data_IF_083268447954
#
_entry.id   IF_083268447954
#
_cell.length_a   1.000
_cell.length_b   1.000
_cell.length_c   1.000
_cell.angle_alpha   90.00
_cell.angle_beta   90.00
_cell.angle_gamma   90.00
#
_symmetry.space_group_name_H-M   'P 1'
#
loop_
_entity.id
_entity.type
_entity.pdbx_description
1 polymer ?
#
# COMPACT_ATOMS: atom_id res chain seq x y z
N UNK A 1 27.82 -24.14 -9.12
CA UNK A 1 26.86 -24.01 -8.29
C UNK A 1 26.18 -23.16 -8.98
N UNK A 2 24.59 -22.55 -9.91
CA UNK A 2 24.30 -21.32 -10.30
C UNK A 2 23.56 -20.33 -9.12
N UNK A 3 24.04 -19.29 -9.33
CA UNK A 3 23.54 -18.34 -8.17
C UNK A 3 21.76 -18.06 -8.95
N UNK A 4 20.99 -17.96 -8.08
CA UNK A 4 19.43 -17.38 -8.69
C UNK A 4 19.48 -16.46 -9.94
N UNK A 5 19.35 -17.19 -10.68
CA UNK A 5 19.10 -15.77 -11.75
C UNK A 5 18.52 -14.47 -10.93
N UNK A 6 18.79 -13.57 -11.95
CA UNK A 6 17.41 -12.35 -11.44
C UNK A 6 16.35 -12.50 -11.52
N UNK A 7 15.65 -13.69 -12.74
CA UNK A 7 14.77 -13.86 -13.09
C UNK A 7 13.88 -14.20 -11.79
N UNK A 8 14.46 -15.04 -11.13
CA UNK A 8 13.73 -15.86 -9.46
C UNK A 8 13.90 -15.12 -8.43
N UNK A 9 14.92 -13.92 -8.46
CA UNK A 9 14.80 -12.98 -7.43
C UNK A 9 14.23 -11.98 -7.58
N UNK A 10 13.68 -11.19 -8.85
CA UNK A 10 12.22 -10.65 -9.23
C UNK A 10 10.96 -11.28 -9.02
N UNK A 11 10.95 -12.58 -9.21
CA UNK A 11 9.47 -13.61 -8.77
C UNK A 11 9.26 -13.68 -7.85
N UNK A 12 10.07 -13.64 -6.86
CA UNK A 12 9.94 -14.07 -5.60
C UNK A 12 9.95 -12.47 -4.61
N UNK A 13 10.08 -11.58 -4.75
CA UNK A 13 10.42 -10.61 -4.12
C UNK A 13 8.77 -9.47 -4.47
N UNK A 14 8.51 -10.20 -5.86
CA UNK A 14 7.45 -9.71 -6.66
C UNK A 14 5.53 -10.38 -5.86
N UNK A 15 6.12 -11.97 -5.50
CA UNK A 15 5.08 -12.82 -5.00
C UNK A 15 5.22 -11.75 -3.23
N UNK A 16 5.98 -11.45 -2.67
CA UNK A 16 5.98 -11.21 -1.44
C UNK A 16 5.32 -9.69 -1.21
N UNK A 17 5.20 -9.04 -2.25
CA UNK A 17 4.70 -7.55 -2.34
C UNK A 17 2.80 -8.19 -2.51
N UNK A 18 2.67 -9.05 -3.22
CA UNK A 18 1.49 -9.73 -3.66
C UNK A 18 0.67 -10.40 -2.57
N UNK A 19 1.39 -11.03 -1.38
CA UNK A 19 1.05 -11.69 -0.93
C UNK A 19 1.00 -10.79 0.26
N UNK A 20 1.92 -9.02 0.98
CA UNK A 20 1.67 -8.52 1.74
C UNK A 20 0.55 -7.78 1.38
N UNK A 21 -0.32 -7.56 0.08
CA UNK A 21 -1.43 -6.66 -0.39
C UNK A 21 -2.42 -7.34 -0.35
N UNK A 22 -2.35 -8.67 -0.47
CA UNK A 22 -3.73 -9.70 -0.22
C UNK A 22 -3.86 -9.99 1.57
N UNK A 23 -2.76 -10.05 1.67
CA UNK A 23 -3.43 -10.29 3.49
C UNK A 23 -3.54 -9.27 4.48
N UNK A 24 -2.92 -8.04 4.23
CA UNK A 24 -2.56 -6.72 4.78
C UNK A 24 -3.90 -6.07 4.56
N UNK A 25 -3.75 -5.55 3.40
CA UNK A 25 -4.47 -4.81 2.65
C UNK A 25 -6.23 -5.32 2.49
N UNK A 26 -5.92 -6.51 1.99
CA UNK A 26 -7.31 -7.21 1.47
C UNK A 26 -7.93 -7.84 2.78
N UNK A 27 -6.99 -8.61 3.57
CA UNK A 27 -7.75 -8.93 4.37
C UNK A 27 -7.95 -8.56 5.64
N UNK A 28 -7.07 -7.37 6.43
CA UNK A 28 -6.81 -7.08 7.24
C UNK A 28 -5.95 -7.64 8.29
N UNK A 29 -5.01 -8.65 7.95
CA UNK A 29 -4.27 -9.57 8.63
C UNK A 29 -2.91 -8.91 8.35
N UNK A 30 -2.58 -7.96 9.34
CA UNK A 30 -1.39 -7.54 9.92
C UNK A 30 -0.25 -8.16 10.33
N UNK A 31 -0.57 -9.48 10.78
CA UNK A 31 0.92 -10.41 11.40
C UNK A 31 1.75 -10.41 9.82
N UNK A 32 1.45 -10.15 8.52
CA UNK A 32 2.35 -10.41 7.61
C UNK A 32 3.23 -9.56 7.49
N UNK A 33 3.10 -8.07 8.06
CA UNK A 33 4.31 -7.45 8.10
C UNK A 33 5.12 -7.57 9.18
N UNK A 34 4.77 -8.34 10.43
CA UNK A 34 5.96 -8.96 11.21
C UNK A 34 6.68 -10.59 10.55
N UNK A 35 6.18 -11.16 9.73
CA UNK A 35 6.57 -11.63 9.33
C UNK A 35 7.59 -11.65 7.70
N UNK A 36 7.02 -10.95 7.10
CA UNK A 36 7.97 -10.35 5.79
C UNK A 36 8.85 -8.98 5.92
N UNK A 37 8.95 -8.07 6.89
CA UNK A 37 9.42 -6.90 7.26
C UNK A 37 10.33 -6.72 7.85
N UNK A 38 11.47 -6.20 7.80
CA UNK A 38 12.52 -5.84 8.52
C UNK A 38 12.04 -5.06 9.53
N UNK A 39 12.41 -5.26 11.03
CA UNK A 39 12.34 -4.93 12.48
C UNK A 39 12.60 -2.82 12.02
N UNK A 40 13.61 -3.08 11.17
CA UNK A 40 14.03 -1.57 10.95
C UNK A 40 13.17 -1.02 9.51
N UNK A 41 12.29 -1.61 9.02
CA UNK A 41 11.67 -0.96 7.74
C UNK A 41 11.56 0.38 7.95
N UNK A 42 11.27 1.45 6.89
CA UNK A 42 10.90 2.85 7.07
C UNK A 42 9.93 2.61 5.82
N UNK A 43 8.87 3.39 5.97
CA UNK A 43 7.76 3.67 4.79
C UNK A 43 7.63 5.34 5.12
N UNK A 44 8.20 5.76 3.76
CA UNK A 44 8.46 7.73 3.95
C UNK A 44 6.86 7.81 4.06
N UNK A 45 5.88 7.22 3.49
CA UNK A 45 4.69 7.74 2.93
C UNK A 45 3.81 7.54 4.25
N UNK A 46 3.74 6.62 4.82
CA UNK A 46 2.82 6.23 6.52
C UNK A 46 3.45 7.01 7.14
N UNK A 47 4.90 7.42 7.32
CA UNK A 47 5.06 8.49 8.54
C UNK A 47 4.81 9.54 8.25
N UNK A 48 4.75 10.29 7.08
CA UNK A 48 4.33 11.37 7.17
C UNK A 48 3.36 11.75 7.00
N UNK A 49 2.05 10.77 6.91
CA UNK A 49 0.91 11.00 7.01
C UNK A 49 0.31 10.49 8.62
N UNK A 50 0.84 9.44 8.87
CA UNK A 50 1.00 8.86 10.51
C UNK A 50 1.52 10.03 11.73
N UNK A 51 2.71 10.46 11.80
CA UNK A 51 3.07 11.00 12.59
C UNK A 51 3.93 9.88 13.24
N UNK A 52 3.78 8.68 12.49
CA UNK A 52 4.62 7.82 13.63
C UNK A 52 5.86 7.15 12.59
N UNK A 53 6.63 6.57 12.72
CA UNK A 53 7.96 5.78 12.36
C UNK A 53 8.08 4.12 11.95
N UNK A 54 8.67 3.47 11.03
CA UNK A 54 8.57 2.21 11.03
C UNK A 54 7.47 1.38 11.18
N UNK A 55 7.27 0.34 11.77
CA UNK A 55 6.35 -0.33 11.46
C UNK A 55 5.00 -0.62 12.32
N UNK A 56 5.04 0.23 12.93
CA UNK A 56 4.08 1.14 13.39
C UNK A 56 3.28 2.41 12.52
N UNK A 57 3.88 2.79 11.85
CA UNK A 57 3.45 3.69 10.74
C UNK A 57 2.86 3.09 9.68
N UNK A 58 3.30 1.84 8.97
CA UNK A 58 2.77 1.11 8.08
C UNK A 58 1.27 0.33 8.69
N UNK A 59 1.43 -0.07 10.27
CA UNK A 59 0.60 -0.83 10.44
C UNK A 59 -0.53 0.28 10.47
N UNK A 60 -0.44 1.76 10.94
CA UNK A 60 -1.46 2.40 11.69
C UNK A 60 -2.13 3.18 9.92
N UNK A 61 -1.89 3.33 9.22
CA UNK A 61 -1.81 3.24 7.94
C UNK A 61 -2.24 2.55 7.14
N UNK A 62 -2.51 1.02 7.05
CA UNK A 62 -3.23 0.34 7.10
C UNK A 62 -4.68 0.50 7.73
N UNK A 63 -4.13 0.52 8.69
CA UNK A 63 -5.41 0.53 9.66
C UNK A 63 -6.58 1.77 9.49
N UNK A 64 -5.81 2.72 9.32
CA UNK A 64 -6.64 4.22 9.05
C UNK A 64 -7.34 3.95 7.62
N UNK A 65 -6.94 3.24 6.46
CA UNK A 65 -8.11 3.24 5.37
C UNK A 65 -8.83 1.73 5.50
N UNK A 66 -8.26 1.26 5.97
CA UNK A 66 -9.56 -0.49 6.08
C UNK A 66 -10.59 0.22 7.21
N UNK A 67 -10.33 1.00 8.15
CA UNK A 67 -11.86 1.37 9.01
C UNK A 67 -12.27 2.19 8.38
N UNK A 68 -12.36 3.34 7.25
CA UNK A 68 -12.99 4.04 6.36
C UNK A 68 -13.29 3.31 5.24
N UNK A 69 -12.85 2.25 5.04
CA UNK A 69 -13.98 1.95 3.67
C UNK A 69 -13.05 -0.07 4.44
N UNK A 70 -14.34 -0.56 5.05
CA UNK A 70 -13.69 -1.66 5.23
C UNK A 70 -14.24 -2.78 4.13
N UNK A 71 -14.41 -2.67 3.24
CA UNK A 71 -14.48 -3.14 2.02
C UNK A 71 -13.47 -2.69 0.70
N UNK A 72 -12.59 -2.70 1.43
CA UNK A 72 -11.43 -2.19 0.78
C UNK A 72 -10.74 -2.96 -0.24
N UNK A 73 -10.53 -3.24 -1.19
CA UNK A 73 -9.47 -4.29 -2.20
C UNK A 73 -8.75 -3.44 -2.97
N UNK A 74 -7.37 -3.95 -2.88
CA UNK A 74 -6.43 -3.79 -3.63
C UNK A 74 -6.05 -4.25 -4.95
N UNK A 75 -5.84 -4.11 -6.30
CA UNK A 75 -5.62 -4.97 -7.04
C UNK A 75 -3.99 -4.32 -7.64
N UNK A 76 -3.37 -5.62 -7.91
CA UNK A 76 -2.20 -5.54 -8.87
C UNK A 76 -2.16 -5.31 -9.83
N UNK A 77 -1.93 -4.03 -10.54
CA UNK A 77 -2.04 -4.12 -12.06
C UNK A 77 -0.88 -4.47 -12.79
N UNK A 78 0.48 -3.98 -12.43
CA UNK A 78 1.15 -4.50 -12.61
C UNK A 78 2.71 -4.04 -11.85
N UNK A 79 3.52 -4.93 -12.12
CA UNK A 79 5.01 -5.04 -11.36
C UNK A 79 5.98 -4.88 -12.16
N UNK A 80 7.32 -4.44 -11.50
CA UNK A 80 8.41 -4.16 -12.04
C UNK A 80 9.69 -4.51 -11.24
N UNK A 81 10.54 -5.20 -11.37
CA UNK A 81 11.48 -5.29 -10.43
C UNK A 81 12.95 -5.47 -11.57
N UNK A 82 13.88 -4.51 -10.52
CA UNK A 82 15.24 -4.22 -10.92
C UNK A 82 16.46 -4.47 -9.91
N UNK A 83 17.20 -5.57 -9.52
CA UNK A 83 17.48 -5.92 -8.16
C UNK A 83 16.98 -6.07 -6.89
N UNK A 84 16.89 -5.43 -6.04
CA UNK A 84 16.29 -5.61 -4.47
C UNK A 84 14.90 -4.45 -4.88
N UNK A 85 15.21 -4.08 -5.62
CA UNK A 85 13.74 -2.93 -5.69
C UNK A 85 12.22 -3.86 -6.80
N UNK A 86 11.22 -3.50 -5.97
CA UNK A 86 9.73 -3.72 -6.84
C UNK A 86 9.16 -2.91 -7.04
N UNK A 87 8.84 -2.30 -8.25
CA UNK A 87 7.42 -1.42 -8.60
C UNK A 87 6.28 -2.12 -8.75
N UNK A 88 4.97 -1.56 -7.81
CA UNK A 88 3.93 -1.83 -8.42
C UNK A 88 3.13 -0.73 -8.44
N UNK A 89 2.45 -0.86 -9.92
CA UNK A 89 1.32 -0.10 -9.93
C UNK A 89 -0.42 -0.77 -9.21
N UNK A 90 -1.43 0.22 -8.32
CA UNK A 90 -1.99 -0.39 -8.15
C UNK A 90 -3.18 0.22 -8.25
N UNK A 91 -4.62 -0.46 -8.14
CA UNK A 91 -5.90 0.73 -7.96
C UNK A 91 -6.28 -0.27 -6.90
N UNK A 92 -7.03 0.17 -5.61
CA UNK A 92 -7.74 0.56 -4.70
C UNK A 92 -8.94 0.60 -4.71
N UNK A 93 -10.20 -0.03 -4.44
CA UNK A 93 -11.69 0.11 -4.67
C UNK A 93 -12.29 0.32 -3.04
N UNK A 94 -13.24 0.95 -2.93
CA UNK A 94 -14.35 0.66 -1.67
C UNK A 94 -14.91 1.40 -1.32
N UNK A 95 -15.88 1.34 -0.50
CA UNK A 95 -16.84 2.23 -0.37
C UNK A 95 -16.55 3.30 1.39
N UNK A 96 -16.96 4.20 1.12
CA UNK A 96 -16.80 5.35 2.54
C UNK A 96 -17.67 5.22 3.62
N UNK A 97 -17.62 4.25 3.84
CA UNK A 97 -18.35 4.01 5.47
C UNK A 97 -17.70 4.88 6.92
N UNK A 98 -16.51 5.24 6.88
CA UNK A 98 -16.01 5.45 8.16
C UNK A 98 -15.19 6.97 7.76
N UNK A 99 -14.75 7.54 8.55
CA UNK A 99 -14.49 8.94 8.75
C UNK A 99 -12.93 8.94 7.99
N UNK A 100 -12.58 10.10 6.82
CA UNK A 100 -11.68 9.42 6.44
C UNK A 100 -11.17 11.28 5.86
N UNK A 101 -10.00 11.31 5.98
CA UNK A 101 -9.25 13.04 5.66
C UNK A 101 -10.43 13.46 6.55
N UNK A 102 -10.62 13.22 7.84
CA UNK A 102 -11.73 14.77 8.34
C UNK A 102 -12.68 14.46 7.84
N UNK A 103 -13.66 13.90 6.21
CA UNK A 103 -14.53 13.59 5.65
C UNK A 103 -15.31 12.49 6.64
N UNK A 104 -16.76 12.66 7.09
CA UNK A 104 -17.47 11.48 7.65
C UNK A 104 -17.90 10.63 6.27
N UNK A 105 -18.62 9.39 6.65
CA UNK A 105 -18.78 8.54 5.79
C UNK A 105 -20.12 9.57 4.88
N UNK A 106 -19.56 8.82 3.44
CA UNK A 106 -20.61 9.95 2.44
C UNK A 106 -21.05 8.26 2.26
N UNK A 107 -21.02 6.92 2.08
CA UNK A 107 -21.44 5.76 1.64
C UNK A 107 -20.93 5.51 0.11
N UNK A 108 -20.20 6.55 -0.70
CA UNK A 108 -20.11 6.50 -1.77
C UNK A 108 -18.33 5.69 -2.59
N UNK A 109 -18.87 5.01 -3.14
CA UNK A 109 -17.77 4.36 -4.02
C UNK A 109 -16.82 4.93 -4.18
N UNK A 110 -15.50 4.20 -3.90
CA UNK A 110 -14.62 4.80 -4.47
C UNK A 110 -13.51 4.30 -5.33
N UNK A 111 -12.33 5.06 -5.68
CA UNK A 111 -11.34 3.99 -6.84
C UNK A 111 -10.39 4.89 -6.48
N UNK A 112 -9.40 4.63 -6.58
CA UNK A 112 -8.23 5.50 -6.75
C UNK A 112 -7.02 4.68 -6.70
N UNK A 113 -5.73 5.15 -7.81
CA UNK A 113 -4.87 4.18 -8.02
C UNK A 113 -3.74 4.76 -7.67
N UNK A 114 -2.49 4.17 -7.58
CA UNK A 114 -1.32 4.68 -7.46
C UNK A 114 0.26 4.01 -7.36
N UNK A 115 1.24 4.20 -7.44
CA UNK A 115 2.35 3.50 -7.59
C UNK A 115 3.42 3.20 -6.13
N UNK A 116 3.51 2.18 -5.58
CA UNK A 116 4.72 1.80 -4.98
C UNK A 116 6.07 1.47 -4.74
N UNK A 117 6.63 1.71 -4.45
CA UNK A 117 8.26 1.38 -4.98
C UNK A 117 8.79 0.47 -3.43
N UNK A 118 8.97 -0.48 -3.45
CA UNK A 118 9.59 -1.30 -2.19
C UNK A 118 10.81 -1.73 -2.66
N UNK A 119 11.83 -1.46 -1.72
CA UNK A 119 13.21 -2.31 -1.35
C UNK A 119 13.38 -3.13 -0.16
N UNK A 120 13.90 -4.14 -0.55
CA UNK A 120 13.84 -5.38 0.21
C UNK A 120 16.04 -5.87 0.90
N UNK A 121 15.47 -5.82 1.75
CA UNK A 121 17.07 -6.39 2.15
C UNK A 121 17.74 -7.50 1.80
N UNK A 122 19.25 -7.97 2.45
CA UNK A 122 19.42 -8.75 1.94
C UNK A 122 19.01 -10.63 2.14
N UNK A 123 17.92 -10.33 3.39
CA UNK A 123 17.28 -11.61 3.42
C UNK A 123 16.21 -11.76 2.79
N UNK A 124 15.64 -10.53 1.98
CA UNK A 124 14.59 -10.72 1.17
C UNK A 124 13.40 -10.06 1.99
N UNK A 125 13.32 -9.11 3.02
CA UNK A 125 12.74 -9.21 3.87
C UNK A 125 12.17 -7.22 3.19
N UNK A 126 11.46 -6.67 3.32
CA UNK A 126 10.64 -5.24 3.25
C UNK A 126 11.84 -4.30 4.31
N UNK A 127 12.80 -3.34 3.45
CA UNK A 127 13.00 -2.75 4.41
C UNK A 127 12.93 -1.13 4.27
N UNK A 128 12.19 -0.84 2.95
CA UNK A 128 12.04 0.17 2.95
C UNK A 128 10.93 1.19 1.87
N UNK A 129 9.75 1.79 1.78
CA UNK A 129 8.75 1.66 0.85
C UNK A 129 8.60 3.23 0.79
N UNK A 130 8.12 3.11 -0.48
CA UNK A 130 7.72 5.17 -1.20
C UNK A 130 5.97 4.51 -2.02
N UNK A 131 5.34 5.64 -1.60
CA UNK A 131 4.08 5.68 -2.46
C UNK A 131 3.66 6.78 -2.80
N UNK A 132 2.86 6.81 -3.96
CA UNK A 132 2.62 7.77 -4.65
C UNK A 132 1.01 7.45 -5.28
N UNK A 133 -0.38 8.26 -4.97
CA UNK A 133 -1.02 8.22 -4.92
C UNK A 133 -1.95 9.17 -5.05
N UNK A 134 -3.48 9.44 -6.02
CA UNK A 134 -4.23 10.35 -6.19
C UNK A 134 -4.92 10.65 -5.12
N UNK A 135 -4.58 11.09 -4.12
CA UNK A 135 -5.80 12.04 -3.14
C UNK A 135 -6.69 12.61 -3.28
N UNK A 136 -6.14 13.69 -4.01
CA UNK A 136 -7.04 14.78 -5.25
C UNK A 136 -8.04 13.65 -5.89
N UNK A 137 -7.80 13.16 -6.59
CA UNK A 137 -9.04 12.30 -6.97
C UNK A 137 -9.95 11.52 -5.66
N UNK A 138 -9.76 11.03 -4.51
CA UNK A 138 -10.30 10.44 -3.56
C UNK A 138 -10.96 11.44 -3.27
N UNK A 139 -10.40 12.58 -2.48
CA UNK A 139 -10.98 14.00 -1.92
C UNK A 139 -12.23 14.04 -3.11
N UNK A 140 -12.15 14.29 -4.37
CA UNK A 140 -13.05 14.79 -4.71
C UNK A 140 -14.35 13.57 -4.99
N UNK A 141 -14.16 12.52 -4.95
CA UNK A 141 -14.94 11.48 -5.23
C UNK A 141 -15.87 11.56 -3.75
N UNK A 142 -15.13 12.05 -2.85
CA UNK A 142 -15.87 11.70 -1.45
C UNK A 142 -16.77 13.04 -1.37
N UNK A 143 -16.47 14.41 -2.10
CA UNK A 143 -17.54 15.65 -2.01
C UNK A 143 -16.47 16.43 -1.26
N UNK A 144 -15.11 16.42 -0.52
CA UNK A 144 -14.27 16.97 -0.12
C UNK A 144 -13.87 18.10 -0.93
N UNK A 145 -13.63 18.12 -2.27
CA UNK A 145 -13.25 18.99 -3.08
C UNK A 145 -14.23 19.58 -4.25
N UNK A 146 -14.17 20.03 -4.87
CA UNK A 146 -15.37 20.13 -6.20
C UNK A 146 -14.40 19.32 -7.50
N UNK A 147 -15.65 18.76 -8.15
CA UNK A 147 -15.32 17.92 -9.20
C UNK A 147 -14.60 18.66 -10.52
N UNK A 148 -13.67 18.15 -11.24
CA UNK A 148 -12.52 18.71 -11.83
C UNK A 148 -13.74 18.97 -13.07
N UNK A 149 -13.91 19.88 -13.38
CA UNK A 149 -14.80 20.28 -15.13
C UNK A 149 -15.52 21.15 -14.84
N UNK A 150 -15.90 21.65 -15.38
CA UNK A 150 -16.67 22.14 -15.91
C UNK A 150 -16.64 23.47 -16.36
#
# INVERSE_FOLDING_TARGET
MSTPGNGEMSEKLKAAVQEFYDRAWNRGDLSVIDELFSPAYEDHDAAAQTGTSGLDAARQFIQTFRAAAPDLHVEIEDQYAEGSTVTTRWTATGTHEGTLMGVPATHRRVEVSGISIDRFDEQGRFAEGWGSWDGIALLRQIGALPTASQ
#
